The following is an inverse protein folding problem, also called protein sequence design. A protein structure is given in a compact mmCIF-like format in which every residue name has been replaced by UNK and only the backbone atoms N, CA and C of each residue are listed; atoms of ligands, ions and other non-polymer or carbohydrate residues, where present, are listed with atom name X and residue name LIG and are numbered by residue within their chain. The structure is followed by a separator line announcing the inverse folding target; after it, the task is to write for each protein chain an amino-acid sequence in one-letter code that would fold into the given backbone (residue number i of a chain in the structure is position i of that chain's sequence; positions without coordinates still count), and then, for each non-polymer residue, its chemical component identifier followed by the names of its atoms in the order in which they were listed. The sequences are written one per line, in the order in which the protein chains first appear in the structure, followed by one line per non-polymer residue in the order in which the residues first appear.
data_IF_643284081941
#
_entry.id   IF_643284081941
#
_cell.length_a   1.000
_cell.length_b   1.000
_cell.length_c   1.000
_cell.angle_alpha   90.00
_cell.angle_beta   90.00
_cell.angle_gamma   90.00
#
_symmetry.space_group_name_H-M   'P 1'
#
loop_
_entity.id
_entity.type
_entity.pdbx_description
1 polymer ?
#
# COMPACT_ATOMS: atom_id res chain seq x y z
N UNK A 1 -4.39 1.36 -12.02
CA UNK A 1 -5.49 2.66 -11.95
C UNK A 1 -5.20 4.05 -11.50
N UNK A 2 -5.62 5.10 -11.88
CA UNK A 2 -5.14 6.22 -11.67
C UNK A 2 -6.42 6.35 -10.77
N UNK A 3 -5.89 7.62 -10.17
CA UNK A 3 -6.59 8.24 -8.81
C UNK A 3 -7.78 9.32 -9.32
N UNK A 4 -9.09 8.53 -9.09
CA UNK A 4 -10.75 8.71 -9.83
C UNK A 4 -10.53 10.40 -9.88
N UNK A 5 -9.68 10.46 -8.04
CA UNK A 5 -10.09 12.39 -7.94
C UNK A 5 -9.27 13.41 -9.11
N UNK A 6 -8.40 12.97 -9.30
CA UNK A 6 -7.85 13.54 -10.80
C UNK A 6 -8.90 13.68 -12.33
N UNK A 7 -9.86 12.56 -12.14
CA UNK A 7 -10.55 12.80 -12.79
C UNK A 7 -11.52 13.47 -13.14
N UNK A 8 -11.84 14.29 -12.36
CA UNK A 8 -12.51 15.93 -11.75
C UNK A 8 -11.35 16.98 -11.82
N UNK A 9 -10.29 16.47 -12.24
CA UNK A 9 -9.28 17.47 -12.60
C UNK A 9 -9.98 18.43 -13.92
N UNK A 10 -9.57 19.81 -14.31
CA UNK A 10 -9.93 20.31 -15.22
C UNK A 10 -9.39 19.52 -16.86
N UNK A 11 -8.72 18.46 -16.46
CA UNK A 11 -8.77 17.36 -17.92
C UNK A 11 -8.69 16.27 -17.62
N UNK A 12 -10.61 15.60 -17.76
CA UNK A 12 -10.96 14.73 -17.31
C UNK A 12 -10.82 13.68 -18.57
N UNK A 13 -10.97 13.99 -19.60
CA UNK A 13 -10.87 12.92 -20.63
C UNK A 13 -9.50 12.24 -20.57
N UNK A 14 -8.37 12.37 -20.18
CA UNK A 14 -7.12 12.16 -20.10
C UNK A 14 -6.88 11.26 -19.25
N UNK A 15 -7.30 11.30 -17.97
CA UNK A 15 -7.10 10.96 -16.28
C UNK A 15 -8.13 9.88 -15.87
N UNK A 16 -9.45 10.29 -16.39
CA UNK A 16 -10.67 9.50 -15.67
C UNK A 16 -10.48 7.75 -15.41
N UNK A 17 -10.41 7.31 -14.61
CA UNK A 17 -10.35 6.05 -14.47
C UNK A 17 -10.32 4.85 -15.15
N UNK A 18 -8.57 5.21 -15.65
CA UNK A 18 -7.76 4.42 -16.97
C UNK A 18 -7.20 3.39 -16.02
N UNK A 19 -7.51 2.26 -16.41
CA UNK A 19 -6.48 1.11 -15.98
C UNK A 19 -5.46 0.70 -17.11
N UNK A 20 -4.27 0.67 -16.38
CA UNK A 20 -2.99 0.28 -17.67
C UNK A 20 -2.87 -1.42 -17.38
N UNK A 21 -2.82 -1.87 -18.49
CA UNK A 21 -2.59 -3.47 -18.63
C UNK A 21 -1.13 -4.06 -18.66
N UNK A 22 -0.52 -4.28 -17.50
CA UNK A 22 0.80 -4.40 -17.28
C UNK A 22 0.90 -5.76 -16.74
N UNK A 23 2.34 -6.52 -17.13
CA UNK A 23 2.46 -7.76 -16.51
C UNK A 23 3.42 -7.52 -15.33
N UNK A 24 3.13 -7.13 -14.09
CA UNK A 24 3.86 -6.64 -12.99
C UNK A 24 4.93 -8.11 -12.71
N UNK A 25 4.79 -8.86 -12.99
CA UNK A 25 5.79 -10.17 -12.93
C UNK A 25 6.94 -9.93 -13.52
N UNK A 26 7.18 -9.38 -14.71
CA UNK A 26 8.28 -9.19 -15.56
C UNK A 26 8.97 -7.76 -15.30
N UNK A 27 8.36 -6.87 -14.74
CA UNK A 27 8.64 -5.72 -14.33
C UNK A 27 9.21 -5.21 -13.44
N UNK A 28 10.99 -4.53 -13.57
CA UNK A 28 11.65 -4.48 -12.21
C UNK A 28 12.66 -5.78 -11.89
N UNK A 29 13.43 -5.57 -10.80
CA UNK A 29 14.33 -6.81 -10.32
C UNK A 29 13.41 -7.66 -10.11
N UNK A 30 13.99 -8.92 -10.47
CA UNK A 30 13.93 -10.22 -9.68
C UNK A 30 13.45 -10.12 -8.09
N UNK A 31 12.39 -10.13 -7.57
CA UNK A 31 12.94 -10.58 -5.99
C UNK A 31 13.01 -11.61 -5.45
N UNK A 32 13.63 -12.16 -3.85
CA UNK A 32 13.61 -12.59 -3.43
C UNK A 32 13.19 -12.27 -1.50
N UNK A 33 12.60 -13.20 -0.85
CA UNK A 33 12.08 -12.48 0.32
C UNK A 33 13.04 -12.03 1.15
N UNK A 34 13.20 -11.21 2.09
CA UNK A 34 14.10 -11.55 2.89
C UNK A 34 15.10 -12.42 3.57
N UNK A 35 16.38 -12.18 3.97
CA UNK A 35 16.73 -12.94 4.84
C UNK A 35 17.13 -11.95 6.02
N UNK A 36 16.95 -12.15 7.25
CA UNK A 36 16.92 -11.39 8.21
C UNK A 36 17.73 -11.74 9.23
N UNK A 37 19.35 -11.23 9.16
CA UNK A 37 20.01 -12.16 10.22
C UNK A 37 19.53 -12.08 12.09
N UNK A 38 19.53 -13.37 12.62
CA UNK A 38 19.37 -13.33 13.92
C UNK A 38 17.41 -13.06 13.98
N UNK A 39 16.74 -13.22 13.02
CA UNK A 39 14.88 -12.92 13.63
C UNK A 39 14.83 -14.68 13.28
N UNK A 40 14.82 -15.34 13.90
CA UNK A 40 14.11 -16.31 14.29
C UNK A 40 13.02 -16.79 15.02
N UNK A 41 12.10 -16.01 15.44
CA UNK A 41 11.07 -15.44 15.89
C UNK A 41 10.04 -13.97 15.98
N UNK A 42 8.62 -14.47 15.85
CA UNK A 42 8.09 -12.70 15.56
C UNK A 42 8.46 -11.76 17.04
N UNK A 43 9.05 -12.46 18.10
CA UNK A 43 9.41 -11.73 19.33
C UNK A 43 10.58 -10.85 19.12
N UNK A 44 11.48 -11.06 17.72
CA UNK A 44 12.90 -10.76 17.74
C UNK A 44 12.24 -9.20 16.74
N UNK A 45 11.15 -9.77 16.42
CA UNK A 45 10.93 -7.64 15.28
C UNK A 45 11.22 -6.47 15.75
N UNK A 46 11.81 -5.78 15.35
CA UNK A 46 12.00 -4.69 15.74
C UNK A 46 11.81 -3.61 14.23
N UNK A 47 10.50 -2.69 14.29
CA UNK A 47 9.15 -2.56 13.26
C UNK A 47 10.00 -1.22 13.53
N UNK A 48 9.81 -0.46 12.24
CA UNK A 48 9.65 1.24 12.33
C UNK A 48 9.01 1.54 11.21
N UNK A 49 7.92 2.13 11.50
CA UNK A 49 6.95 2.81 10.66
C UNK A 49 7.23 3.99 10.25
N UNK A 50 6.85 3.99 8.92
CA UNK A 50 7.03 5.19 7.88
C UNK A 50 6.20 5.25 6.94
N UNK A 51 6.03 6.39 6.55
CA UNK A 51 5.31 7.48 5.72
C UNK A 51 6.19 7.70 4.61
N UNK A 52 6.14 6.73 3.28
CA UNK A 52 7.02 7.01 2.48
C UNK A 52 7.31 8.45 1.76
N UNK A 53 6.32 9.76 1.57
CA UNK A 53 6.71 10.91 1.42
C UNK A 53 7.20 11.71 2.53
N UNK A 54 7.02 11.44 3.62
CA UNK A 54 7.14 12.09 4.64
C UNK A 54 8.56 11.80 5.48
N UNK A 55 9.21 10.81 5.13
CA UNK A 55 10.60 10.54 5.49
C UNK A 55 11.68 11.46 5.02
N UNK A 56 11.40 11.52 3.74
CA UNK A 56 12.33 12.78 2.79
C UNK A 56 12.24 13.86 2.76
N UNK A 57 11.14 14.54 3.28
CA UNK A 57 10.06 15.81 2.92
C UNK A 57 10.31 17.01 3.51
N UNK A 58 11.48 16.58 4.77
CA UNK A 58 12.35 17.96 5.25
C UNK A 58 13.06 18.23 4.50
N UNK A 59 13.39 19.92 4.91
CA UNK A 59 14.18 20.74 3.93
C UNK A 59 15.59 20.16 3.89
N UNK A 60 16.12 20.33 4.94
CA UNK A 60 17.11 19.85 4.88
C UNK A 60 18.07 18.64 4.56
N UNK A 61 17.03 17.49 3.64
CA UNK A 61 17.17 15.97 3.68
C UNK A 61 17.07 16.20 2.19
N UNK A 62 15.91 16.82 2.21
CA UNK A 62 14.96 17.28 0.17
C UNK A 62 16.29 17.55 -0.41
N UNK A 63 17.24 18.35 0.05
CA UNK A 63 18.29 18.80 -0.31
C UNK A 63 19.32 18.32 -1.21
N UNK A 64 19.88 17.27 0.10
CA UNK A 64 20.37 16.06 -0.36
C UNK A 64 19.88 15.17 -0.96
N UNK A 65 18.99 14.94 -1.60
CA UNK A 65 18.46 13.88 -2.73
C UNK A 65 19.09 14.02 -4.24
N UNK A 66 18.98 12.90 -4.61
CA UNK A 66 19.60 12.86 -6.12
C UNK A 66 18.05 12.42 -6.46
N UNK A 67 16.72 11.79 -5.94
CA UNK A 67 15.68 11.99 -6.85
C UNK A 67 14.62 12.81 -5.60
N UNK A 68 13.31 13.15 -6.44
CA UNK A 68 12.52 13.63 -6.14
C UNK A 68 11.94 13.45 -4.42
N UNK A 69 12.01 14.04 -3.73
CA UNK A 69 11.87 13.74 -2.31
C UNK A 69 10.14 13.15 -2.15
N UNK A 70 9.80 12.18 -1.36
CA UNK A 70 8.93 11.70 -1.15
C UNK A 70 8.43 10.69 -1.78
N UNK A 71 8.97 10.26 -2.84
CA UNK A 71 9.21 8.86 -3.85
C UNK A 71 10.13 7.33 -3.37
N UNK A 72 9.82 6.78 -3.73
CA UNK A 72 10.41 5.56 -3.08
C UNK A 72 11.94 5.01 -3.89
N UNK A 73 12.22 5.98 -4.83
CA UNK A 73 13.28 6.32 -4.99
C UNK A 73 14.78 6.99 -4.40
N UNK A 74 13.65 8.54 -3.64
CA UNK A 74 14.43 9.17 -2.33
C UNK A 74 14.50 8.59 -1.31
N UNK A 75 14.03 7.37 -1.11
CA UNK A 75 13.86 6.89 0.37
C UNK A 75 14.76 6.07 0.14
N UNK A 76 15.05 4.98 -0.52
CA UNK A 76 16.26 3.85 -0.92
C UNK A 76 17.45 4.91 -0.87
N UNK A 77 18.03 6.17 -0.93
CA UNK A 77 19.30 6.81 -0.59
C UNK A 77 19.28 7.25 1.06
N UNK A 78 17.94 7.19 2.01
CA UNK A 78 17.92 7.03 3.06
C UNK A 78 18.25 5.67 3.72
N UNK A 79 17.83 4.69 3.43
CA UNK A 79 17.85 3.46 4.06
C UNK A 79 18.86 3.28 4.82
N UNK A 80 20.18 3.23 4.47
CA UNK A 80 21.35 3.13 5.40
C UNK A 80 20.96 4.11 6.81
N UNK A 81 20.46 5.05 7.10
CA UNK A 81 19.94 5.42 8.18
C UNK A 81 18.73 4.33 9.28
N UNK A 82 18.15 4.40 8.65
CA UNK A 82 16.85 3.20 9.35
C UNK A 82 17.70 1.95 9.65
N UNK A 83 18.70 1.10 9.02
CA UNK A 83 19.67 -0.07 9.05
C UNK A 83 20.03 0.32 9.99
N UNK A 84 21.19 1.57 10.14
CA UNK A 84 21.63 2.02 11.69
C UNK A 84 20.78 2.03 13.17
N UNK A 85 19.70 2.35 12.87
CA UNK A 85 18.85 2.55 14.21
C UNK A 85 18.83 1.05 14.48
N UNK A 86 19.15 -0.39 13.83
CA UNK A 86 18.98 -1.50 14.06
C UNK A 86 17.43 -2.43 14.09
N UNK A 87 16.75 -1.97 13.14
CA UNK A 87 15.60 -2.53 13.02
C UNK A 87 15.38 -3.56 11.88
N UNK A 88 14.37 -4.71 12.45
CA UNK A 88 14.44 -5.91 11.44
C UNK A 88 13.76 -5.39 10.17
N UNK A 89 12.44 -4.73 10.82
CA UNK A 89 11.61 -4.58 9.60
C UNK A 89 11.22 -3.37 9.09
N UNK A 90 10.97 -2.71 8.33
CA UNK A 90 10.19 -1.38 7.46
C UNK A 90 8.90 -1.19 7.29
N UNK A 91 7.48 -1.27 8.13
CA UNK A 91 6.48 -0.79 8.17
C UNK A 91 6.30 0.07 7.15
N UNK A 92 5.66 0.40 5.97
CA UNK A 92 5.25 1.38 5.46
C UNK A 92 3.83 1.41 5.62
N UNK A 93 3.61 3.02 5.88
CA UNK A 93 1.89 3.53 5.95
C UNK A 93 1.68 2.82 4.40
N UNK A 94 0.10 3.15 4.20
CA UNK A 94 -0.49 2.52 2.56
C UNK A 94 0.01 2.82 1.69
N UNK A 95 0.88 1.96 0.67
CA UNK A 95 1.22 2.31 -0.56
C UNK A 95 0.02 1.94 -1.42
N UNK A 96 -0.82 1.40 -1.03
CA UNK A 96 -1.90 1.13 -2.27
C UNK A 96 -2.73 2.53 -3.12
N UNK A 97 -3.35 2.65 -3.80
CA UNK A 97 -4.14 3.66 -4.40
C UNK A 97 -4.76 3.83 -3.62
N UNK A 98 -5.52 5.44 -3.68
CA UNK A 98 -6.02 5.80 -2.27
C UNK A 98 -6.55 7.30 -2.90
N UNK A 99 -7.90 7.51 -2.33
CA UNK A 99 -8.45 8.71 -2.91
C UNK A 99 -7.98 10.32 -1.96
N UNK A 100 -8.53 11.06 -2.56
CA UNK A 100 -7.98 12.50 -2.10
C UNK A 100 -6.26 13.13 -2.07
N UNK A 101 -6.34 12.79 -3.04
CA UNK A 101 -4.52 13.00 -3.50
C UNK A 101 -4.45 13.30 -5.09
N UNK A 102 -4.21 14.52 -5.00
CA UNK A 102 -3.40 14.32 -6.91
C UNK A 102 -2.02 14.15 -6.90
N UNK A 103 -1.78 13.00 -7.67
CA UNK A 103 -0.69 12.41 -7.64
C UNK A 103 0.44 13.21 -8.44
N UNK A 104 -0.14 14.22 -9.43
CA UNK A 104 1.02 14.84 -9.92
C UNK A 104 1.25 16.66 -9.23
N UNK A 105 0.60 16.76 -7.67
CA UNK A 105 0.72 17.93 -7.41
C UNK A 105 1.91 17.32 -6.09
N UNK A 106 3.29 17.10 -5.99
CA UNK A 106 3.82 16.88 -4.87
C UNK A 106 4.17 17.70 -4.13
N UNK A 107 3.96 18.84 -4.24
CA UNK A 107 4.75 20.27 -3.54
C UNK A 107 4.90 20.05 -2.02
N UNK A 108 5.83 20.23 -1.32
CA UNK A 108 6.02 20.38 -0.35
C UNK A 108 5.19 21.14 0.87
N UNK A 109 4.47 20.51 1.63
CA UNK A 109 3.50 20.72 2.73
C UNK A 109 4.51 21.95 3.62
N UNK A 110 4.45 23.11 3.48
CA UNK A 110 5.02 24.00 3.98
C UNK A 110 4.37 24.86 5.13
N UNK A 111 2.80 24.01 4.97
CA UNK A 111 1.86 25.09 6.34
C UNK A 111 1.15 23.96 6.82
N UNK A 112 1.37 23.56 7.71
CA UNK A 112 0.45 22.01 8.55
C UNK A 112 -1.15 22.66 9.34
N UNK A 113 -1.63 24.08 8.28
CA UNK A 113 -2.88 24.24 8.80
C UNK A 113 -3.45 24.42 7.34
N UNK A 114 -2.76 24.30 6.37
CA UNK A 114 -3.98 23.97 5.10
C UNK A 114 -4.21 22.84 4.51
N UNK A 115 -5.68 22.97 4.45
CA UNK A 115 -6.94 21.92 4.11
C UNK A 115 -6.70 21.24 2.98
N UNK A 116 -5.29 22.26 2.01
CA UNK A 116 -5.40 22.10 0.35
C UNK A 116 -3.90 21.89 0.46
N UNK A 117 -3.09 20.97 1.34
CA UNK A 117 -1.40 20.60 0.88
C UNK A 117 -1.51 19.72 0.61
N UNK A 118 -2.56 18.54 -0.07
CA UNK A 118 -2.61 17.73 -0.74
C UNK A 118 -2.26 16.26 -0.10
N UNK A 119 -1.86 16.29 1.36
CA UNK A 119 -1.04 15.19 2.39
C UNK A 119 -2.40 14.24 2.59
N UNK A 120 -2.34 13.06 2.61
CA UNK A 120 -2.74 11.81 3.10
C UNK A 120 -2.36 10.99 3.53
N UNK A 121 -2.36 10.29 4.46
CA UNK A 121 -2.00 9.03 4.99
C UNK A 121 -2.13 7.53 4.16
N UNK A 122 -3.08 7.97 3.15
CA UNK A 122 -3.14 6.21 2.38
C UNK A 122 -4.44 5.43 3.24
N UNK A 123 -5.01 6.21 4.05
CA UNK A 123 -6.47 4.99 4.64
C UNK A 123 -7.48 5.35 4.06
N UNK A 124 -7.66 6.07 2.89
CA UNK A 124 -8.50 5.86 2.11
C UNK A 124 -8.61 5.29 0.44
N UNK A 125 -8.73 3.55 0.87
CA UNK A 125 -8.41 2.77 -0.42
C UNK A 125 -9.43 2.97 -1.65
N UNK A 126 -8.53 2.98 -2.80
CA UNK A 126 -9.65 2.64 -3.88
C UNK A 126 -9.07 1.75 -4.36
N UNK A 127 -7.80 1.65 -4.84
CA UNK A 127 -7.68 -0.16 -5.63
C UNK A 127 -6.70 -1.03 -4.25
N UNK A 128 -7.32 -2.03 -4.52
CA UNK A 128 -6.16 -3.17 -3.37
C UNK A 128 -5.34 -3.84 -4.31
N UNK A 129 -4.84 -3.23 -5.49
CA UNK A 129 -3.98 -4.33 -6.43
C UNK A 129 -3.09 -3.07 -7.31
N UNK A 130 -3.26 -1.78 -7.16
CA UNK A 130 -2.29 -0.47 -7.52
C UNK A 130 -1.85 -0.15 -6.49
N UNK A 131 -0.58 0.55 -6.92
CA UNK A 131 0.52 1.11 -5.72
C UNK A 131 -0.08 2.71 -6.24
N UNK A 132 0.25 3.80 -5.52
CA UNK A 132 0.13 4.82 -5.41
C UNK A 132 1.01 5.58 -6.02
N UNK A 133 0.72 6.49 -7.45
CA UNK A 133 1.41 7.36 -8.08
C UNK A 133 2.32 8.54 -7.16
N UNK A 134 1.35 9.01 -6.06
CA UNK A 134 2.12 10.30 -5.37
C UNK A 134 3.69 9.18 -5.22
N UNK A 135 3.90 8.42 -5.19
CA UNK A 135 5.16 7.90 -4.14
C UNK A 135 6.27 7.08 -5.80
N UNK A 136 5.56 7.10 -6.68
CA UNK A 136 6.56 7.57 -8.13
C UNK A 136 7.14 8.70 -8.60
N UNK A 137 8.37 8.96 -9.09
CA UNK A 137 8.57 10.02 -9.58
C UNK A 137 8.40 10.82 -11.01
N UNK A 138 7.59 9.45 -11.99
CA UNK A 138 6.54 9.67 -12.96
C UNK A 138 5.46 9.00 -12.74
N UNK A 139 4.26 9.98 -12.01
CA UNK A 139 3.07 9.68 -11.79
C UNK A 139 1.77 8.68 -12.78
N UNK A 140 1.86 9.82 -14.12
CA UNK A 140 1.68 8.99 -15.40
C UNK A 140 2.50 7.82 -15.71
N UNK A 141 3.36 7.28 -15.59
CA UNK A 141 4.17 5.97 -15.90
C UNK A 141 3.32 4.67 -14.61
N UNK A 142 2.81 4.07 -15.47
CA UNK A 142 1.87 2.83 -14.39
C UNK A 142 2.99 1.68 -14.17
N UNK A 143 3.94 1.50 -15.39
CA UNK A 143 5.24 0.69 -14.73
C UNK A 143 6.07 1.10 -14.52
N UNK A 144 6.40 2.63 -14.42
CA UNK A 144 7.66 3.04 -13.12
C UNK A 144 7.35 2.82 -11.93
N UNK A 145 5.96 3.03 -11.67
CA UNK A 145 5.63 3.00 -9.90
C UNK A 145 5.98 1.54 -9.64
N UNK A 146 5.39 0.28 -9.95
CA UNK A 146 6.38 -1.15 -10.00
C UNK A 146 7.20 -0.91 -9.64
N UNK A 147 8.21 -0.27 -10.97
CA UNK A 147 9.18 -1.37 -10.75
C UNK A 147 9.69 -0.26 -9.83
N UNK A 148 9.97 1.18 -9.50
CA UNK A 148 10.28 1.63 -8.39
C UNK A 148 10.38 1.27 -6.74
N UNK A 149 9.00 0.66 -6.74
CA UNK A 149 8.63 0.00 -5.72
C UNK A 149 9.62 -1.32 -5.35
N UNK A 150 9.22 -2.16 -6.34
CA UNK A 150 10.39 -3.04 -6.65
C UNK A 150 11.85 -3.29 -5.89
N UNK A 151 12.34 -2.03 -6.65
CA UNK A 151 13.70 -1.45 -6.41
C UNK A 151 13.87 -1.03 -4.86
N UNK A 152 12.76 -0.60 -4.19
CA UNK A 152 12.93 -0.44 -2.78
C UNK A 152 13.06 -1.41 -2.02
N UNK A 153 11.89 -2.55 -2.48
CA UNK A 153 12.11 -3.91 -1.82
C UNK A 153 13.37 -4.33 -2.14
N UNK A 154 13.54 -4.64 -2.98
CA UNK A 154 15.09 -5.48 -2.84
C UNK A 154 16.55 -4.27 -2.46
N UNK A 155 16.51 -3.32 -2.25
CA UNK A 155 16.80 -2.85 -1.63
C UNK A 155 17.33 -2.73 -0.16
N UNK A 156 16.09 -2.85 0.29
CA UNK A 156 15.84 -3.03 1.75
C UNK A 156 16.02 -4.50 2.05
N UNK A 157 15.94 -5.41 1.05
CA UNK A 157 16.17 -6.75 1.37
C UNK A 157 17.90 -7.19 1.30
N UNK A 158 18.41 -6.50 0.62
CA UNK A 158 19.75 -6.38 0.16
C UNK A 158 20.63 -5.99 1.82
N UNK A 159 19.75 -4.99 2.21
CA UNK A 159 20.04 -4.85 3.46
C UNK A 159 20.09 -5.43 5.04
N UNK A 160 19.17 -6.90 4.48
CA UNK A 160 19.32 -7.57 5.26
C UNK A 160 17.66 -7.15 6.17
N UNK A 161 16.67 -6.25 5.59
CA UNK A 161 15.29 -5.93 6.93
C UNK A 161 14.81 -6.49 5.63
N UNK A 162 13.16 -6.78 6.57
CA UNK A 162 11.87 -6.78 5.66
C UNK A 162 10.69 -6.27 5.72
N UNK A 163 10.07 -6.10 4.72
CA UNK A 163 8.89 -5.23 4.09
C UNK A 163 7.86 -5.52 4.83
N UNK A 164 6.99 -4.76 5.14
CA UNK A 164 5.47 -4.86 6.40
C UNK A 164 4.86 -3.79 5.51
N UNK A 165 3.82 -4.33 5.04
CA UNK A 165 2.65 -3.16 4.08
C UNK A 165 1.78 -2.76 5.68
N UNK A 166 1.32 -1.68 5.27
CA UNK A 166 0.03 -1.33 6.12
C UNK A 166 -1.05 -1.65 5.52
N UNK A 167 -2.09 -2.21 5.24
CA UNK A 167 -3.16 -2.91 4.59
C UNK A 167 -4.83 -2.13 4.99
N UNK A 168 -5.08 -1.62 3.95
CA UNK A 168 -6.88 -0.93 4.10
C UNK A 168 -7.74 -2.01 3.80
N UNK A 169 -8.26 -2.70 4.24
CA UNK A 169 -9.43 -3.74 3.76
C UNK A 169 -10.73 -3.92 4.41
N UNK A 170 -10.75 -2.89 5.30
CA UNK A 170 -11.78 -3.02 6.79
C UNK A 170 -12.86 -1.97 5.95
N UNK A 171 -12.52 -0.69 4.96
CA UNK A 171 -13.18 0.15 4.06
C UNK A 171 -12.67 0.12 2.87
N UNK A 172 -14.01 0.53 1.99
CA UNK A 172 -13.20 1.45 0.97
C UNK A 172 -13.18 2.91 1.11
N UNK A 173 -12.75 3.53 0.71
CA UNK A 173 -13.08 5.33 0.05
C UNK A 173 -14.36 5.81 0.09
N UNK A 174 -14.69 4.87 -0.77
CA UNK A 174 -16.35 5.48 -1.42
C UNK A 174 -16.98 4.23 -1.98
N UNK A 175 -18.25 4.11 -1.82
CA UNK A 175 -19.16 3.31 -1.70
C UNK A 175 -19.30 2.40 -3.38
N UNK A 176 -18.94 3.19 -4.36
CA UNK A 176 -19.34 3.46 -5.57
C UNK A 176 -18.72 2.54 -6.04
N UNK A 177 -17.03 2.45 -5.99
CA UNK A 177 -16.11 1.57 -5.76
C UNK A 177 -16.14 0.25 -6.54
N UNK A 178 -16.73 -0.16 -5.91
CA UNK A 178 -17.61 -1.89 -5.95
C UNK A 178 -18.85 -2.22 -6.18
N UNK A 179 -19.99 -1.21 -5.63
CA UNK A 179 -21.19 -1.42 -5.47
C UNK A 179 -21.69 -1.06 -6.82
N UNK A 180 -20.76 -0.03 -7.88
CA UNK A 180 -21.54 0.11 -9.16
C UNK A 180 -20.97 -1.35 -9.74
N UNK A 181 -20.65 -2.28 -9.39
CA UNK A 181 -20.19 -3.45 -9.82
C UNK A 181 -21.10 -4.57 -9.46
N UNK A 182 -21.59 -4.27 -8.32
CA UNK A 182 -22.65 -5.24 -7.68
C UNK A 182 -23.54 -4.69 -6.57
N UNK A 183 -24.19 -4.15 -6.65
CA UNK A 183 -24.80 -3.49 -5.60
C UNK A 183 -25.49 -4.29 -4.08
N UNK A 184 -25.21 -3.84 -3.18
CA UNK A 184 -25.59 -4.51 -2.12
C UNK A 184 -24.71 -5.78 -1.87
N UNK A 185 -24.00 -5.74 -2.64
CA UNK A 185 -22.53 -7.12 -2.11
C UNK A 185 -21.51 -7.05 -1.42
N UNK A 186 -20.99 -6.16 -1.48
CA UNK A 186 -19.60 -6.09 -1.69
C UNK A 186 -19.22 -5.14 -0.10
N UNK A 187 -20.26 -4.95 -0.01
CA UNK A 187 -20.15 -4.08 2.16
C UNK A 187 -20.76 -4.44 2.67
N UNK A 188 -21.19 -4.62 4.32
CA UNK A 188 -22.37 -5.15 5.13
C UNK A 188 -23.36 -4.01 4.75
N UNK A 189 -24.49 -4.40 4.66
CA UNK A 189 -25.49 -3.37 4.64
C UNK A 189 -26.63 -3.87 5.91
N UNK A 190 -27.13 -2.69 6.10
CA UNK A 190 -28.13 -2.17 7.30
C UNK A 190 -29.56 -3.44 6.41
N UNK A 191 -30.50 -3.63 7.43
CA UNK A 191 -31.75 -4.11 6.28
C UNK A 191 -32.40 -2.68 5.92
N UNK A 192 -32.52 -1.96 5.83
CA UNK A 192 -32.72 -0.50 5.07
C UNK A 192 -31.97 -0.29 3.87
N UNK A 193 -31.20 -1.26 3.64
CA UNK A 193 -30.12 -1.12 2.03
C UNK A 193 -29.18 0.09 2.36
N UNK A 194 -28.87 0.49 3.75
CA UNK A 194 -28.00 1.39 3.77
C UNK A 194 -26.85 0.67 4.02
N UNK A 195 -25.49 1.07 3.69
CA UNK A 195 -24.44 0.61 4.22
C UNK A 195 -24.27 0.84 5.37
N UNK A 196 -23.50 -0.29 5.92
CA UNK A 196 -22.37 -0.36 7.48
C UNK A 196 -21.17 0.54 7.21
N UNK A 197 -21.00 1.66 8.02
CA UNK A 197 -20.08 2.32 8.02
C UNK A 197 -19.11 1.97 8.70
N UNK A 198 -17.71 2.02 8.36
CA UNK A 198 -16.67 2.25 8.93
C UNK A 198 -15.92 3.71 8.86
N UNK A 199 -14.55 3.61 9.01
CA UNK A 199 -13.66 5.21 8.81
C UNK A 199 -13.77 5.51 7.79
N UNK A 200 -14.52 4.62 6.59
CA UNK A 200 -14.46 5.15 5.06
C UNK A 200 -15.95 5.21 4.36
N UNK A 201 -16.25 5.09 3.22
CA UNK A 201 -17.09 5.06 2.46
C UNK A 201 -18.10 4.01 2.79
N UNK A 202 -17.62 2.68 3.41
CA UNK A 202 -18.42 1.51 3.58
C UNK A 202 -17.50 0.16 4.04
N UNK A 203 -17.56 -0.45 5.00
CA UNK A 203 -17.10 -1.56 5.27
C UNK A 203 -17.01 -2.84 4.44
N UNK A 204 -16.12 -3.13 4.33
CA UNK A 204 -16.19 -4.02 3.19
C UNK A 204 -16.75 -5.66 4.01
N UNK A 205 -17.85 -6.23 3.20
CA UNK A 205 -18.56 -7.25 3.84
C UNK A 205 -17.70 -8.58 3.14
N UNK A 206 -16.81 -8.88 4.79
CA UNK A 206 -15.51 -9.99 4.36
C UNK A 206 -16.04 -11.06 4.60
N UNK A 207 -17.50 -11.62 4.89
CA UNK A 207 -18.20 -12.50 5.28
C UNK A 207 -18.71 -13.11 3.73
N UNK A 208 -18.63 -12.30 3.29
CA UNK A 208 -19.36 -12.54 1.49
C UNK A 208 -18.02 -13.00 0.38
N UNK A 209 -18.34 -14.17 0.01
CA UNK A 209 -17.19 -14.86 -0.59
C UNK A 209 -16.39 -13.92 -1.92
N UNK A 210 -16.56 -13.04 -2.47
CA UNK A 210 -16.17 -12.30 -3.50
C UNK A 210 -15.43 -11.32 -2.77
N UNK A 211 -15.81 -10.56 -1.57
CA UNK A 211 -14.86 -9.40 -1.10
C UNK A 211 -14.39 -10.30 -0.38
N UNK A 212 -14.11 -11.45 0.12
CA UNK A 212 -13.07 -12.74 0.91
C UNK A 212 -11.96 -12.51 -0.23
N UNK A 213 -12.55 -13.00 -1.02
CA UNK A 213 -11.53 -13.60 -2.33
C UNK A 213 -10.52 -11.99 -2.41
N UNK A 214 -11.69 -10.90 -2.69
CA UNK A 214 -10.43 -10.19 -3.03
C UNK A 214 -9.47 -9.87 -2.39
N UNK A 215 -9.79 -9.73 -0.91
CA UNK A 215 -8.93 -9.05 0.08
C UNK A 215 -7.63 -10.46 -0.19
N UNK A 216 -8.04 -12.06 -0.19
CA UNK A 216 -6.83 -12.94 -0.19
C UNK A 216 -6.09 -12.67 -1.24
N UNK A 217 -6.53 -13.06 -2.37
CA UNK A 217 -5.90 -12.59 -3.91
C UNK A 217 -5.17 -11.00 -3.91
N UNK A 218 -5.31 -10.23 -3.15
CA UNK A 218 -4.66 -8.79 -2.92
C UNK A 218 -3.52 -9.34 -2.02
N UNK A 219 -3.67 -9.88 -0.86
CA UNK A 219 -2.48 -10.51 0.03
C UNK A 219 -1.21 -11.25 -0.96
N UNK A 220 -2.13 -12.17 -1.35
CA UNK A 220 -1.19 -13.17 -2.48
C UNK A 220 -0.38 -12.51 -3.88
N UNK A 221 -1.28 -11.35 -4.14
CA UNK A 221 -0.26 -10.67 -5.22
C UNK A 221 0.75 -10.04 -4.74
N UNK A 222 0.94 -9.27 -3.73
CA UNK A 222 1.77 -8.07 -3.05
C UNK A 222 2.96 -8.95 -2.18
N UNK A 223 2.10 -10.73 -2.36
CA UNK A 223 3.68 -11.58 -1.56
C UNK A 223 4.34 -12.21 -2.72
N UNK A 224 3.51 -12.55 -3.42
CA UNK A 224 4.27 -13.26 -4.90
C UNK A 224 4.92 -12.14 -5.94
N UNK A 225 4.74 -11.25 -6.11
CA UNK A 225 4.96 -10.09 -7.02
C UNK A 225 5.92 -9.21 -6.85
N UNK A 226 5.77 -8.96 -5.04
CA UNK A 226 6.72 -8.08 -4.53
C UNK A 226 7.52 -8.55 -3.42
N UNK A 227 7.20 -9.78 -2.86
CA UNK A 227 8.06 -10.21 -2.06
C UNK A 227 7.91 -9.72 -0.82
N UNK A 228 6.93 -9.35 -0.68
CA UNK A 228 6.39 -8.51 0.97
C UNK A 228 6.11 -9.52 1.91
N UNK A 229 6.96 -9.27 2.69
CA UNK A 229 7.54 -10.13 4.36
C UNK A 229 6.03 -10.58 5.24
N UNK A 230 5.62 -9.42 5.23
CA UNK A 230 4.39 -8.76 6.42
C UNK A 230 3.34 -8.34 6.41
N UNK A 231 2.09 -8.42 6.82
CA UNK A 231 1.33 -7.13 6.30
C UNK A 231 0.56 -7.01 8.11
N UNK A 232 0.20 -5.60 7.73
CA UNK A 232 -0.21 -4.41 9.59
C UNK A 232 -1.28 -4.91 8.76
N UNK A 233 -2.77 -5.28 9.31
CA UNK A 233 -4.29 -5.54 8.83
C UNK A 233 -4.08 -3.56 9.87
N UNK A 234 -5.19 -2.48 9.01
CA UNK A 234 -5.93 -1.66 9.39
C UNK A 234 -6.81 -2.32 10.00
N UNK A 235 -7.43 -1.76 11.21
CA UNK A 235 -8.39 -2.24 11.98
C UNK A 235 -9.46 -3.31 11.74
N UNK A 236 -8.34 -4.21 12.00
CA UNK A 236 -8.32 -6.01 11.96
C UNK A 236 -9.74 -6.18 12.51
N UNK A 237 -10.22 -5.72 13.38
CA UNK A 237 -11.71 -6.28 14.09
C UNK A 237 -12.63 -5.84 13.35
N UNK A 238 -12.86 -5.18 12.23
CA UNK A 238 -13.81 -4.88 11.18
C UNK A 238 -14.11 -6.33 10.21
N UNK A 239 -13.28 -7.27 10.58
CA UNK A 239 -12.94 -8.30 9.43
C UNK A 239 -13.19 -9.54 10.33
N UNK A 240 -14.14 -10.63 9.35
CA UNK A 240 -14.40 -11.64 10.22
C UNK A 240 -13.02 -12.84 10.45
N UNK A 241 -13.11 -13.87 11.49
CA UNK A 241 -11.61 -14.22 11.62
C UNK A 241 -11.31 -15.48 11.04
N UNK A 242 -12.30 -15.86 10.09
CA UNK A 242 -12.71 -17.02 8.72
C UNK A 242 -11.64 -15.91 7.68
N UNK A 243 -12.00 -14.97 7.33
CA UNK A 243 -11.09 -14.27 6.40
C UNK A 243 -9.50 -14.00 6.58
N UNK A 244 -9.51 -13.11 8.10
CA UNK A 244 -8.10 -13.20 8.46
C UNK A 244 -7.37 -14.61 8.67
N UNK A 245 -7.97 -15.53 9.08
CA UNK A 245 -6.71 -16.95 8.59
C UNK A 245 -6.75 -17.57 7.79
N UNK A 246 -7.70 -17.55 6.59
CA UNK A 246 -7.71 -17.79 4.98
C UNK A 246 -6.57 -16.66 4.42
N UNK A 247 -6.50 -15.27 4.54
CA UNK A 247 -5.55 -14.59 4.23
C UNK A 247 -3.79 -15.25 4.39
N UNK A 248 -3.75 -15.36 5.52
CA UNK A 248 -2.55 -15.63 6.22
C UNK A 248 -2.39 -16.90 5.86
N UNK A 249 -3.31 -18.13 5.59
CA UNK A 249 -3.13 -19.37 5.30
C UNK A 249 -2.42 -19.23 3.80
N UNK A 250 -3.24 -18.52 3.14
CA UNK A 250 -2.92 -18.08 1.74
C UNK A 250 -0.78 -17.52 1.41
N UNK A 251 -0.99 -16.55 2.20
CA UNK A 251 0.38 -15.98 2.34
C UNK A 251 1.70 -17.33 2.40
N UNK A 252 1.02 -17.62 3.63
CA UNK A 252 1.75 -18.90 4.02
C UNK A 252 2.49 -19.49 2.79
N UNK A 253 1.14 -19.85 2.00
CA UNK A 253 1.46 -20.96 1.04
C UNK A 253 2.84 -20.46 -0.08
N UNK A 254 2.66 -19.06 -0.14
CA UNK A 254 3.54 -18.43 -0.75
C UNK A 254 4.88 -18.24 -0.62
N UNK A 255 5.12 -18.61 1.17
CA UNK A 255 6.36 -18.12 1.42
C UNK A 255 6.80 -19.11 2.56
N UNK A 256 6.69 -20.52 2.30
CA UNK A 256 6.95 -21.27 3.51
C UNK A 256 8.27 -21.31 4.09
N UNK A 257 9.45 -20.90 3.90
CA UNK A 257 10.49 -20.76 4.48
C UNK A 257 10.45 -19.56 5.77
N UNK A 258 9.96 -18.73 6.12
CA UNK A 258 9.79 -17.39 6.88
C UNK A 258 8.48 -17.96 7.98
N UNK A 259 7.80 -19.17 7.62
CA UNK A 259 6.53 -19.24 8.88
C UNK A 259 7.62 -20.39 9.67
N UNK A 260 8.15 -20.12 10.62
CA UNK A 260 7.76 -20.94 11.91
C UNK A 260 7.10 -20.17 13.20
N UNK A 261 5.56 -20.51 13.14
CA UNK A 261 5.27 -19.84 13.88
C UNK A 261 4.71 -18.07 14.14
N UNK A 262 3.20 -17.68 13.36
CA UNK A 262 2.88 -16.67 13.76
C UNK A 262 1.46 -17.02 14.25
#
# INVERSE_FOLDING_TARGET
MLNPWRAWASDTDSTIGKGAIVNAKQLGPKLDFASIQGYETREDAIIYEIHVRDFTSDHDISETLQAEFGTFASFIEKLDYIKNLGVTHIQLLPVMSYYFIDELNRDRILNYTSANNNYNWGYDPHSYFSLSGMYSQDPRNPELRIIEFKNLIQEIHNRGMGVTMDVVYNHTAQMHILEDIEPNYYHFMNLDASPRESFGGGRLGTTHAMSRRLLIDSICYFTEVFKIDGFRFDMMGDHDATTIQNAFDAKKSHQPECFNDW
#
